data_IF_759743022866
#
_entry.id   IF_759743022866
#
_cell.length_a   1.000
_cell.length_b   1.000
_cell.length_c   1.000
_cell.angle_alpha   90.00
_cell.angle_beta   90.00
_cell.angle_gamma   90.00
#
_symmetry.space_group_name_H-M   'P 1'
#
loop_
_entity.id
_entity.type
_entity.pdbx_description
1 polymer ?
#
# COMPACT_ATOMS: atom_id res chain seq x y z
N UNK A 1 -14.13 8.84 61.16
CA UNK A 1 -13.79 8.89 59.53
C UNK A 1 -12.75 7.72 59.74
N UNK A 2 -12.54 6.59 59.47
CA UNK A 2 -10.89 5.63 58.77
C UNK A 2 -11.05 7.02 57.55
N UNK A 3 -9.64 6.96 57.11
CA UNK A 3 -8.96 7.46 55.63
C UNK A 3 -8.68 6.27 55.04
N UNK A 4 -9.14 5.80 54.40
CA UNK A 4 -8.50 4.49 53.22
C UNK A 4 -7.07 5.01 52.60
N UNK A 5 -5.76 4.46 53.27
CA UNK A 5 -4.62 4.80 52.49
C UNK A 5 -4.38 3.82 51.62
N UNK A 6 -5.02 2.98 50.81
CA UNK A 6 -4.46 1.93 50.53
C UNK A 6 -4.39 2.45 49.20
N UNK A 7 -3.04 2.25 48.45
CA UNK A 7 -3.08 2.39 47.16
C UNK A 7 -4.47 2.41 46.05
N UNK A 8 -4.94 3.63 45.18
CA UNK A 8 -5.72 3.06 44.33
C UNK A 8 -5.35 3.16 42.92
N UNK A 9 -5.09 2.44 41.69
CA UNK A 9 -4.50 2.96 40.57
C UNK A 9 -5.35 3.28 40.09
N UNK A 10 -5.27 4.88 39.53
CA UNK A 10 -5.35 5.93 38.56
C UNK A 10 -5.08 5.34 36.78
N UNK A 11 -4.05 5.12 36.36
CA UNK A 11 -3.69 4.75 35.16
C UNK A 11 -4.85 4.44 34.35
N UNK A 12 -4.70 4.12 33.02
CA UNK A 12 -5.89 3.86 32.45
C UNK A 12 -6.07 2.81 31.74
N UNK A 13 -7.08 1.93 32.14
CA UNK A 13 -7.37 0.16 32.09
C UNK A 13 -7.20 -0.38 30.95
N UNK A 14 -6.64 0.52 30.04
CA UNK A 14 -6.29 0.03 28.07
C UNK A 14 -5.19 0.45 28.16
N UNK A 15 -4.19 0.04 27.37
CA UNK A 15 -2.93 0.21 26.53
C UNK A 15 -3.47 -0.53 25.27
N UNK A 16 -2.97 0.00 24.50
CA UNK A 16 -2.17 -0.29 23.28
C UNK A 16 -1.09 -0.08 23.02
N UNK A 17 -0.41 -1.58 21.90
CA UNK A 17 1.44 -1.25 21.92
C UNK A 17 1.05 -2.23 20.51
N UNK A 18 2.41 -2.13 19.58
CA UNK A 18 2.59 -3.06 18.58
C UNK A 18 4.22 -3.72 18.62
N UNK A 19 3.38 -4.97 17.71
CA UNK A 19 4.59 -6.02 17.99
C UNK A 19 6.10 -5.00 17.42
N UNK A 20 6.44 -5.68 18.24
CA UNK A 20 8.12 -4.92 17.78
C UNK A 20 8.40 -3.58 18.11
N UNK A 21 7.52 -2.74 18.51
CA UNK A 21 7.87 -1.20 18.53
C UNK A 21 8.17 -1.29 20.16
N UNK A 22 8.95 0.11 21.09
CA UNK A 22 8.84 -0.26 22.18
C UNK A 22 7.66 0.27 22.57
N UNK A 23 7.32 0.07 24.04
CA UNK A 23 6.09 0.10 24.74
C UNK A 23 6.44 0.61 26.01
N UNK A 24 6.17 1.47 26.40
CA UNK A 24 5.90 2.55 27.94
C UNK A 24 4.44 2.03 28.38
N UNK A 25 4.30 2.06 29.66
CA UNK A 25 3.13 2.38 30.54
C UNK A 25 3.62 2.17 31.69
N UNK A 26 3.37 3.51 32.51
CA UNK A 26 3.29 3.77 34.02
C UNK A 26 2.22 3.74 34.62
N UNK A 27 1.84 3.00 35.58
CA UNK A 27 1.16 2.40 36.63
C UNK A 27 1.37 3.51 37.57
N UNK A 28 0.00 4.66 37.75
CA UNK A 28 0.24 6.17 38.69
C UNK A 28 -0.97 5.45 39.62
N UNK A 29 -1.24 5.68 41.08
CA UNK A 29 -1.46 5.62 42.09
C UNK A 29 -2.03 7.19 42.84
N UNK A 30 -3.17 7.18 43.25
CA UNK A 30 -3.94 7.98 44.23
C UNK A 30 -2.67 8.88 45.55
N UNK A 31 -1.87 7.30 46.30
CA UNK A 31 -1.53 7.76 47.37
C UNK A 31 0.04 6.85 47.24
N UNK A 32 0.92 7.47 48.13
CA UNK A 32 2.55 6.77 47.56
C UNK A 32 2.55 5.17 47.70
N UNK A 33 3.10 4.57 46.59
CA UNK A 33 3.21 2.99 46.63
C UNK A 33 4.87 3.02 46.82
N UNK A 34 5.09 1.63 47.22
CA UNK A 34 6.70 1.17 47.85
C UNK A 34 6.92 -0.41 46.82
N UNK A 35 5.44 -0.75 45.80
CA UNK A 35 5.99 -1.94 45.56
C UNK A 35 4.86 -1.94 44.62
N UNK A 36 5.14 -2.40 43.12
CA UNK A 36 3.96 -2.63 42.26
C UNK A 36 4.51 -4.03 41.42
N UNK A 37 3.42 -4.97 41.26
CA UNK A 37 3.14 -6.19 40.48
C UNK A 37 2.55 -6.31 39.26
N UNK A 38 3.23 -6.89 38.65
CA UNK A 38 2.15 -7.89 37.21
C UNK A 38 2.51 -8.52 36.88
N UNK A 39 0.87 -9.60 36.34
CA UNK A 39 0.98 -10.94 35.80
C UNK A 39 0.21 -10.94 34.68
N UNK A 40 1.25 -12.07 33.67
CA UNK A 40 0.78 -12.19 32.61
C UNK A 40 0.92 -11.17 31.56
N UNK A 41 2.00 -11.07 31.85
CA UNK A 41 2.64 -9.96 30.69
C UNK A 41 2.94 -10.49 29.52
N UNK A 42 2.93 -10.58 28.30
CA UNK A 42 3.24 -10.56 26.90
C UNK A 42 4.97 -10.75 27.11
N UNK A 43 5.52 -11.59 26.27
CA UNK A 43 6.54 -12.06 25.72
C UNK A 43 7.48 -10.48 25.23
N UNK A 44 8.11 -10.31 26.08
CA UNK A 44 9.25 -8.99 25.83
C UNK A 44 8.66 -7.72 26.37
N UNK A 45 7.65 -8.12 27.03
CA UNK A 45 7.02 -6.75 28.04
C UNK A 45 7.61 -7.07 29.77
N UNK A 46 8.51 -5.99 30.10
CA UNK A 46 8.60 -6.30 31.84
C UNK A 46 8.06 -5.34 32.70
N UNK A 47 8.06 -5.50 33.97
CA UNK A 47 7.70 -4.75 34.72
C UNK A 47 8.95 -3.90 35.22
N UNK A 48 9.01 -3.14 36.14
CA UNK A 48 9.92 -2.55 37.05
C UNK A 48 9.41 -2.07 38.35
N UNK A 49 9.74 -3.22 39.49
CA UNK A 49 8.66 -3.09 40.83
C UNK A 49 8.57 -1.89 41.27
N UNK A 50 10.12 -1.18 41.71
CA UNK A 50 10.24 0.22 41.89
C UNK A 50 9.39 1.66 41.63
N UNK A 51 9.64 1.31 40.30
CA UNK A 51 8.89 2.67 39.49
C UNK A 51 7.30 2.53 38.99
N UNK A 52 6.98 1.20 38.81
CA UNK A 52 5.76 0.89 38.33
C UNK A 52 5.88 0.85 36.47
N UNK A 53 6.73 1.09 36.42
CA UNK A 53 7.00 0.80 34.49
C UNK A 53 6.83 -0.23 34.42
N UNK A 54 5.78 -0.55 33.05
CA UNK A 54 5.99 -1.92 32.46
C UNK A 54 6.47 -1.25 30.81
N UNK A 55 7.58 -1.78 30.33
CA UNK A 55 8.09 -1.21 29.23
C UNK A 55 8.73 -2.64 28.74
N UNK A 56 9.43 -2.46 27.31
CA UNK A 56 9.86 -3.55 26.47
C UNK A 56 9.37 -3.49 25.19
N UNK A 57 9.78 -4.61 24.15
CA UNK A 57 9.31 -4.54 22.74
C UNK A 57 8.11 -5.89 23.05
N UNK A 58 7.15 -5.67 22.78
CA UNK A 58 6.29 -6.80 22.48
C UNK A 58 6.60 -8.30 21.37
N UNK A 59 6.27 -9.30 21.25
CA UNK A 59 6.78 -9.69 20.56
C UNK A 59 5.08 -10.89 19.43
N UNK A 60 4.54 -10.47 20.19
CA UNK A 60 3.62 -11.43 19.54
C UNK A 60 2.25 -10.84 19.67
N UNK A 61 1.23 -10.52 18.81
CA UNK A 61 0.07 -9.46 18.96
C UNK A 61 -0.68 -10.77 19.59
N UNK A 62 -2.01 -9.72 20.35
CA UNK A 62 -2.78 -10.49 21.23
C UNK A 62 -3.52 -9.70 21.93
N UNK A 63 -5.04 -9.86 22.18
CA UNK A 63 -5.74 -9.13 23.17
C UNK A 63 -5.66 -9.48 24.93
N UNK A 64 -4.94 -9.45 25.87
CA UNK A 64 -4.84 -9.68 26.92
C UNK A 64 -5.16 -8.79 28.65
N UNK A 65 -5.95 -9.50 29.44
CA UNK A 65 -6.32 -9.05 30.35
C UNK A 65 -5.45 -9.14 31.21
N UNK A 66 -4.67 -8.28 32.22
CA UNK A 66 -3.07 -8.64 33.22
C UNK A 66 -3.97 -7.86 34.91
N UNK A 67 -3.96 -8.32 35.39
CA UNK A 67 -3.93 -8.24 36.41
C UNK A 67 -2.72 -7.67 37.37
N UNK A 68 -2.48 -5.96 37.77
CA UNK A 68 -1.51 -5.09 37.71
C UNK A 68 -2.16 -4.77 39.54
N UNK A 69 -1.09 -4.52 40.18
CA UNK A 69 -1.07 -4.36 41.74
C UNK A 69 -0.11 -3.12 42.02
N UNK A 70 -0.93 -2.42 43.31
CA UNK A 70 0.08 -1.36 43.82
C UNK A 70 0.22 -1.13 45.27
N UNK A 71 1.25 -1.79 46.07
CA UNK A 71 1.22 -1.69 47.51
C UNK A 71 2.04 -0.49 48.10
N UNK A 72 1.49 -0.06 49.23
CA UNK A 72 1.83 0.56 50.37
C UNK A 72 2.30 -0.63 51.47
N UNK A 73 2.58 0.43 52.55
CA UNK A 73 2.22 0.24 54.43
C UNK A 73 0.47 -0.39 54.61
N UNK A 74 -0.32 0.30 54.21
CA UNK A 74 -1.54 0.49 54.29
C UNK A 74 -2.04 -0.72 53.92
N UNK A 75 -1.97 -0.90 52.32
CA UNK A 75 -2.33 -2.19 51.94
C UNK A 75 -2.16 -1.83 50.48
N UNK A 76 -2.71 -2.80 49.55
CA UNK A 76 -2.55 -3.77 48.20
C UNK A 76 -4.30 -3.00 47.20
N UNK A 77 -4.37 -2.24 46.58
CA UNK A 77 -4.82 -1.95 45.66
C UNK A 77 -4.76 -2.98 44.22
N UNK A 78 -5.63 -3.28 43.28
CA UNK A 78 -5.27 -3.75 42.08
C UNK A 78 -6.31 -3.55 41.10
N UNK A 79 -5.97 -3.60 40.10
CA UNK A 79 -6.62 -3.37 39.07
C UNK A 79 -6.50 -4.34 37.37
N UNK A 80 -7.47 -4.24 36.46
CA UNK A 80 -7.37 -5.08 35.47
C UNK A 80 -6.84 -4.54 34.29
N UNK A 81 -5.71 -4.39 33.39
CA UNK A 81 -5.12 -3.81 32.37
C UNK A 81 -5.38 -4.03 31.23
N UNK A 82 -6.15 -4.02 30.20
CA UNK A 82 -6.77 -4.55 29.19
C UNK A 82 -5.34 -4.34 28.36
N UNK A 83 -4.46 -4.84 27.85
CA UNK A 83 -3.66 -4.53 26.84
C UNK A 83 -3.69 -5.20 25.42
N UNK A 84 -3.88 -4.23 24.66
CA UNK A 84 -3.75 -4.89 22.96
C UNK A 84 -2.70 -4.81 22.63
N UNK A 85 -2.09 -5.56 22.02
CA UNK A 85 -1.03 -5.81 21.45
C UNK A 85 -1.06 -5.83 20.05
N UNK A 86 -1.49 -4.96 18.74
CA UNK A 86 -1.63 -4.93 17.36
C UNK A 86 -0.60 -5.47 16.35
N UNK A 87 -0.69 -6.77 15.96
CA UNK A 87 0.02 -7.32 14.76
C UNK A 87 0.68 -5.80 13.88
N UNK A 88 2.11 -6.15 13.58
CA UNK A 88 2.75 -5.23 12.37
C UNK A 88 2.31 -5.28 11.37
N UNK A 89 1.01 -3.85 10.80
CA UNK A 89 0.62 -3.76 9.98
C UNK A 89 1.84 -3.32 8.82
N UNK A 90 1.57 -3.55 7.46
CA UNK A 90 2.28 -3.18 6.09
C UNK A 90 1.50 -2.01 5.75
N UNK A 91 1.96 -1.14 4.96
CA UNK A 91 1.08 -0.39 4.37
C UNK A 91 1.29 -0.24 2.66
N UNK A 92 0.63 -0.59 1.70
CA UNK A 92 1.71 -0.43 0.37
C UNK A 92 0.49 0.67 0.25
N UNK A 93 1.40 1.29 -0.65
CA UNK A 93 0.41 3.09 -1.11
C UNK A 93 1.12 3.05 -2.49
N UNK A 94 0.85 3.35 -3.64
CA UNK A 94 -1.13 3.00 -3.58
C UNK A 94 -1.87 1.46 -3.67
N UNK A 95 -2.46 0.87 -3.34
CA UNK A 95 -2.91 -0.60 -2.96
C UNK A 95 -3.44 -0.91 -4.76
N UNK A 96 -3.07 -0.07 -5.85
CA UNK A 96 -3.48 -0.26 -7.05
C UNK A 96 -2.62 0.17 -7.92
N UNK A 97 -2.19 -0.16 -9.37
CA UNK A 97 -1.49 -0.12 -10.02
C UNK A 97 -1.68 -0.33 -11.20
N UNK A 98 -1.33 0.80 -12.42
CA UNK A 98 -1.39 0.03 -13.90
C UNK A 98 -0.09 0.03 -14.49
N UNK A 99 0.16 -1.05 -15.81
CA UNK A 99 1.58 -0.93 -16.17
C UNK A 99 0.52 -1.31 -17.94
N UNK A 100 1.55 -1.39 -18.88
CA UNK A 100 1.31 -2.12 -20.03
C UNK A 100 2.10 -2.69 -20.58
N UNK A 101 1.88 -3.81 -21.51
CA UNK A 101 2.63 -4.94 -21.95
C UNK A 101 3.57 -4.21 -22.48
N UNK A 102 4.98 -5.05 -22.51
CA UNK A 102 6.00 -4.52 -23.03
C UNK A 102 6.96 -3.64 -22.54
N UNK A 103 6.13 -2.35 -21.67
CA UNK A 103 6.75 -1.32 -21.53
C UNK A 103 7.62 -1.54 -19.41
N UNK A 104 9.04 -1.02 -19.23
CA UNK A 104 8.73 -1.01 -17.95
C UNK A 104 8.07 -0.32 -17.09
N UNK A 105 8.23 -1.22 -15.86
CA UNK A 105 7.26 -1.03 -14.93
C UNK A 105 8.04 -0.67 -13.53
N UNK A 106 7.79 -0.27 -12.10
CA UNK A 106 8.19 0.06 -11.55
C UNK A 106 7.71 0.34 -10.12
N UNK A 107 7.44 -0.26 -9.11
CA UNK A 107 6.53 0.01 -7.92
C UNK A 107 7.53 -0.64 -6.81
N UNK A 108 7.61 0.41 -5.69
CA UNK A 108 7.85 0.32 -4.61
C UNK A 108 7.30 0.28 -3.20
N UNK A 109 7.33 -0.89 -2.52
CA UNK A 109 6.45 -1.05 -1.13
C UNK A 109 7.46 -0.31 0.10
N UNK A 110 6.41 0.94 0.42
CA UNK A 110 6.65 1.59 1.96
C UNK A 110 6.50 0.56 3.18
N UNK A 111 7.17 0.77 4.46
CA UNK A 111 6.80 -0.20 5.54
C UNK A 111 6.76 1.14 7.17
N UNK A 112 6.19 0.44 7.82
CA UNK A 112 6.13 1.23 8.65
C UNK A 112 7.24 1.29 9.64
N UNK A 113 7.84 -0.29 9.49
CA UNK A 113 9.16 -0.72 10.09
C UNK A 113 9.84 -1.44 9.51
N UNK A 114 11.31 -1.34 9.67
CA UNK A 114 12.31 -1.98 8.46
C UNK A 114 12.39 -3.75 9.21
N UNK A 115 11.65 -4.35 8.32
CA UNK A 115 11.71 -5.66 8.19
C UNK A 115 12.87 -6.58 8.03
N UNK A 116 13.05 -8.05 8.32
CA UNK A 116 14.44 -8.80 7.98
C UNK A 116 14.49 -9.46 6.43
N UNK A 117 13.24 -9.24 6.11
CA UNK A 117 13.00 -9.85 4.58
C UNK A 117 11.61 -9.95 3.91
N UNK A 118 11.78 -9.32 2.91
CA UNK A 118 10.62 -9.13 2.28
C UNK A 118 10.62 -10.15 0.99
N UNK A 119 8.91 -10.42 0.85
CA UNK A 119 8.80 -11.54 -0.14
C UNK A 119 7.45 -11.14 -0.80
N UNK A 120 7.16 -11.88 -2.12
CA UNK A 120 5.93 -11.57 -3.03
C UNK A 120 6.10 -12.74 -3.92
N UNK A 121 4.34 -12.98 -3.77
CA UNK A 121 4.02 -14.25 -4.56
C UNK A 121 2.85 -13.87 -5.57
N UNK A 122 2.56 -14.37 -6.98
CA UNK A 122 1.73 -14.12 -7.56
C UNK A 122 1.92 -12.69 -8.49
N UNK A 123 3.25 -13.04 -9.13
CA UNK A 123 3.86 -11.78 -9.69
C UNK A 123 3.44 -12.53 -11.12
N UNK A 124 2.75 -11.44 -11.95
CA UNK A 124 3.13 -11.52 -13.42
C UNK A 124 4.17 -11.84 -14.16
N UNK A 125 4.15 -12.41 -15.38
CA UNK A 125 5.15 -12.80 -15.85
C UNK A 125 5.96 -11.54 -16.55
N UNK A 126 7.05 -11.74 -16.83
CA UNK A 126 7.79 -10.28 -16.78
C UNK A 126 7.91 -9.57 -15.88
N UNK A 127 7.90 -9.62 -14.47
CA UNK A 127 7.88 -9.10 -13.37
C UNK A 127 8.81 -9.89 -12.52
N UNK A 128 9.76 -9.08 -11.77
CA UNK A 128 10.71 -9.65 -10.76
C UNK A 128 10.44 -8.85 -9.26
N UNK A 129 10.74 -9.53 -8.08
CA UNK A 129 11.03 -8.64 -7.15
C UNK A 129 12.33 -8.79 -5.90
N UNK A 130 12.42 -7.60 -5.99
CA UNK A 130 13.64 -7.56 -5.23
C UNK A 130 13.59 -7.61 -3.47
N UNK A 131 13.94 -8.85 -2.80
CA UNK A 131 13.73 -9.13 -1.74
C UNK A 131 14.23 -8.31 -0.44
N UNK A 132 15.36 -7.57 -1.31
CA UNK A 132 16.46 -6.33 -0.28
C UNK A 132 15.70 -5.04 0.10
N UNK A 133 15.59 -4.50 -1.63
CA UNK A 133 14.39 -3.34 -1.70
C UNK A 133 13.61 -3.34 -1.48
N UNK A 134 12.63 -4.41 -1.52
CA UNK A 134 10.92 -4.30 -1.74
C UNK A 134 10.39 -3.79 -2.49
N UNK A 135 11.05 -3.77 -4.14
CA UNK A 135 10.94 -3.33 -5.18
C UNK A 135 10.17 -4.18 -6.33
N UNK A 136 8.94 -4.04 -6.60
CA UNK A 136 8.89 -4.86 -7.99
C UNK A 136 9.40 -4.21 -9.51
N UNK A 137 9.98 -4.72 -10.08
CA UNK A 137 10.25 -4.26 -11.15
C UNK A 137 10.23 -5.32 -12.45
N UNK A 138 10.44 -5.00 -13.76
CA UNK A 138 10.25 -5.48 -14.88
C UNK A 138 9.45 -4.99 -16.34
N UNK A 139 9.32 -6.03 -16.79
CA UNK A 139 8.36 -5.59 -18.26
C UNK A 139 6.99 -6.65 -18.61
N UNK A 140 6.27 -6.28 -17.93
CA UNK A 140 4.90 -7.57 -18.28
C UNK A 140 4.63 -7.72 -19.30
N UNK A 141 4.50 -9.16 -19.92
CA UNK A 141 4.35 -9.94 -21.00
C UNK A 141 2.98 -9.84 -21.32
N UNK A 142 1.93 -10.16 -20.08
CA UNK A 142 0.60 -11.01 -20.75
C UNK A 142 -0.45 -10.12 -20.17
N UNK A 143 -1.37 -9.17 -20.79
CA UNK A 143 -2.55 -8.18 -19.85
C UNK A 143 -3.04 -9.42 -19.33
N UNK A 144 -4.11 -8.11 -18.22
CA UNK A 144 -4.64 -8.48 -16.90
C UNK A 144 -5.04 -7.92 -16.22
N UNK A 145 -5.30 -8.35 -15.15
CA UNK A 145 -5.72 -7.67 -14.01
C UNK A 145 -4.94 -9.15 -13.06
N UNK A 146 -4.23 -8.74 -12.17
CA UNK A 146 -3.68 -9.61 -11.01
C UNK A 146 -3.79 -9.50 -9.92
N UNK A 147 -3.99 -9.95 -8.63
CA UNK A 147 -3.54 -9.38 -7.15
C UNK A 147 -2.22 -10.16 -6.93
N UNK A 148 -1.42 -9.55 -6.52
CA UNK A 148 -0.04 -9.69 -5.83
C UNK A 148 0.14 -9.80 -4.10
N UNK A 149 0.25 -10.29 -3.67
CA UNK A 149 0.52 -10.33 -2.31
C UNK A 149 2.04 -10.12 -2.02
N UNK A 150 2.08 -9.05 -1.30
CA UNK A 150 3.60 -8.73 -0.45
C UNK A 150 3.46 -8.78 0.94
N UNK A 151 4.70 -9.70 0.77
CA UNK A 151 4.95 -9.78 2.40
C UNK A 151 6.40 -9.65 2.90
N UNK A 152 6.29 -8.86 4.19
CA UNK A 152 7.23 -9.03 5.03
C UNK A 152 7.18 -9.31 6.21
N UNK A 153 8.74 -10.29 6.49
CA UNK A 153 8.92 -11.27 7.68
C UNK A 153 9.62 -10.84 8.88
N UNK A 154 9.77 -10.68 10.00
CA UNK A 154 10.89 -10.73 10.34
C UNK A 154 11.05 -11.91 10.95
N UNK A 155 12.32 -12.22 12.68
CA UNK A 155 12.53 -13.53 13.21
C UNK A 155 10.86 -14.21 13.79
N UNK A 156 9.91 -13.16 14.29
CA UNK A 156 9.05 -13.40 14.64
C UNK A 156 7.58 -12.78 14.41
N UNK A 157 7.52 -12.25 13.49
CA UNK A 157 6.26 -11.40 12.73
C UNK A 157 6.03 -11.63 11.32
N UNK A 158 5.26 -11.49 10.85
CA UNK A 158 4.83 -11.31 9.33
C UNK A 158 3.95 -10.51 9.41
N UNK A 159 3.47 -9.38 8.50
CA UNK A 159 2.79 -8.57 7.60
C UNK A 159 2.39 -8.93 5.90
N UNK A 160 1.50 -8.50 5.82
CA UNK A 160 0.95 -9.65 4.47
C UNK A 160 0.14 -7.85 3.89
N UNK A 161 0.40 -7.42 2.18
CA UNK A 161 -0.80 -6.82 2.16
C UNK A 161 -1.00 -7.26 0.31
N UNK A 162 -1.93 -6.77 -0.50
CA UNK A 162 -2.53 -6.89 -1.47
C UNK A 162 -2.45 -5.72 -1.91
N UNK A 163 -1.42 -5.83 -3.53
CA UNK A 163 -1.33 -5.02 -4.80
C UNK A 163 -2.27 -5.56 -6.13
N UNK A 164 -3.27 -4.82 -5.86
CA UNK A 164 -3.80 -4.69 -7.24
C UNK A 164 -3.47 -4.25 -8.45
N UNK A 165 -2.72 -5.00 -9.24
CA UNK A 165 -1.89 -4.64 -10.49
C UNK A 165 -2.72 -5.33 -12.22
N UNK A 166 -3.76 -3.76 -12.60
CA UNK A 166 -3.83 -3.91 -13.96
C UNK A 166 -2.89 -3.60 -15.27
N UNK A 167 -2.56 -4.66 -16.22
CA UNK A 167 -1.73 -4.59 -17.27
C UNK A 167 -2.65 -4.86 -18.28
N UNK A 168 -2.53 -3.77 -18.91
CA UNK A 168 -3.44 -3.22 -20.29
C UNK A 168 -2.32 -3.59 -21.26
N UNK A 169 -2.72 -4.02 -22.75
CA UNK A 169 -2.02 -3.66 -24.01
C UNK A 169 -0.98 -1.75 -24.01
N UNK A 170 0.22 -2.19 -24.36
CA UNK A 170 0.65 -0.79 -24.54
C UNK A 170 -0.19 -0.40 -26.25
N UNK A 171 -0.19 0.85 -26.49
CA UNK A 171 -1.19 1.33 -27.03
C UNK A 171 -0.54 1.08 -28.49
N UNK A 172 -1.35 0.32 -29.66
CA UNK A 172 0.03 0.28 -30.81
C UNK A 172 -0.66 1.14 -32.06
N UNK A 173 0.13 2.01 -32.59
CA UNK A 173 -0.04 2.65 -33.81
C UNK A 173 0.47 2.16 -34.88
N UNK A 174 -0.49 1.94 -36.26
CA UNK A 174 -0.70 1.35 -37.20
C UNK A 174 -0.81 2.81 -37.88
N UNK A 175 0.15 2.71 -39.71
CA UNK A 175 0.09 4.22 -40.63
C UNK A 175 -0.15 2.97 -42.08
N UNK A 176 -1.68 2.92 -42.38
CA UNK A 176 -1.94 2.52 -43.67
C UNK A 176 -2.17 3.62 -44.61
N UNK A 177 -1.78 3.43 -46.54
CA UNK A 177 -1.72 4.10 -47.05
C UNK A 177 -2.59 3.85 -48.31
N UNK A 178 -3.37 4.23 -48.28
CA UNK A 178 -4.74 4.30 -49.18
C UNK A 178 -4.24 4.66 -50.38
N UNK A 179 -3.52 3.76 -51.75
CA UNK A 179 -2.97 4.24 -52.71
C UNK A 179 -3.69 4.80 -53.86
N UNK A 180 -5.37 4.01 -53.72
CA UNK A 180 -6.62 4.58 -54.46
C UNK A 180 -7.24 5.82 -54.00
N UNK A 181 -7.08 6.16 -52.95
CA UNK A 181 -7.39 7.34 -52.25
C UNK A 181 -6.52 8.40 -52.32
N UNK A 182 -5.26 8.22 -52.29
CA UNK A 182 -3.67 8.80 -52.30
C UNK A 182 -4.16 9.16 -50.27
N UNK A 183 -4.33 8.82 -49.58
CA UNK A 183 -5.03 9.34 -48.22
C UNK A 183 -3.75 7.94 -46.81
N UNK A 184 -3.38 8.62 -45.96
CA UNK A 184 -2.69 7.84 -44.60
C UNK A 184 -3.80 7.62 -43.75
N UNK A 185 -3.76 6.82 -43.31
CA UNK A 185 -4.46 6.18 -42.26
C UNK A 185 -3.94 6.09 -40.92
N UNK A 186 -4.17 7.13 -39.78
CA UNK A 186 -3.30 6.43 -38.70
C UNK A 186 -4.34 5.65 -37.89
N UNK A 187 -4.16 4.27 -37.51
CA UNK A 187 -4.80 3.71 -36.49
C UNK A 187 -4.19 3.83 -35.38
N UNK A 188 -4.43 4.22 -33.87
CA UNK A 188 -4.70 3.77 -33.00
C UNK A 188 -5.12 2.94 -31.85
N UNK A 189 -4.58 1.64 -31.74
CA UNK A 189 -5.07 0.04 -30.76
C UNK A 189 -4.99 0.76 -29.38
N UNK A 190 -6.06 0.78 -28.82
CA UNK A 190 -6.00 0.84 -27.30
C UNK A 190 -7.36 -0.10 -26.63
N UNK A 191 -6.47 -1.35 -25.89
CA UNK A 191 -6.59 -2.18 -25.13
C UNK A 191 -7.14 -3.46 -26.54
N UNK A 192 -7.37 -4.26 -25.68
CA UNK A 192 -7.45 -5.70 -26.77
C UNK A 192 -8.81 -5.07 -27.56
N UNK A 193 -9.95 -4.13 -28.08
CA UNK A 193 -11.09 -3.43 -28.43
C UNK A 193 -11.21 -2.60 -28.94
N UNK A 194 -10.13 -1.51 -28.60
CA UNK A 194 -11.05 -0.13 -29.13
C UNK A 194 -9.71 0.33 -29.74
N UNK A 195 -10.36 0.50 -31.33
CA UNK A 195 -9.34 0.97 -32.16
C UNK A 195 -10.16 2.48 -32.73
N UNK A 196 -8.74 3.56 -32.47
CA UNK A 196 -9.08 4.94 -32.84
C UNK A 196 -8.86 5.10 -34.37
N UNK A 197 -9.30 5.57 -34.96
CA UNK A 197 -8.54 5.53 -36.57
C UNK A 197 -8.93 7.71 -36.99
N UNK A 198 -7.46 8.02 -37.18
CA UNK A 198 -7.44 9.64 -37.50
C UNK A 198 -7.21 9.05 -38.79
N UNK A 199 -8.07 10.20 -39.71
CA UNK A 199 -8.16 10.45 -41.27
C UNK A 199 -7.42 11.64 -41.63
N UNK A 200 -6.34 11.54 -41.72
CA UNK A 200 -5.55 12.83 -42.85
C UNK A 200 -5.99 12.57 -44.06
N UNK A 201 -6.52 13.99 -44.59
CA UNK A 201 -6.82 14.21 -45.75
C UNK A 201 -6.43 15.78 -46.47
N UNK A 202 -5.07 15.47 -46.79
CA UNK A 202 -4.29 16.92 -46.54
C UNK A 202 -3.44 16.46 -48.22
N UNK A 203 -2.82 17.04 -49.35
CA UNK A 203 -2.05 16.70 -50.09
C UNK A 203 -0.73 16.77 -49.57
N UNK A 204 -0.14 15.41 -49.68
CA UNK A 204 1.46 14.77 -48.88
C UNK A 204 2.01 14.63 -50.00
N UNK A 205 3.09 15.95 -50.35
CA UNK A 205 3.91 16.20 -51.32
C UNK A 205 4.85 15.73 -50.85
N UNK A 206 5.63 14.78 -49.39
CA UNK A 206 6.56 14.70 -49.05
C UNK A 206 6.42 13.91 -47.51
N UNK A 207 7.44 13.05 -47.42
CA UNK A 207 7.81 12.21 -45.92
C UNK A 207 8.14 12.79 -44.93
N UNK A 208 8.79 13.97 -45.06
CA UNK A 208 8.88 15.65 -44.40
C UNK A 208 8.47 15.82 -43.28
N UNK A 209 7.29 16.39 -44.02
CA UNK A 209 6.07 17.18 -43.56
C UNK A 209 5.21 16.18 -42.32
N UNK A 210 5.32 14.55 -41.86
CA UNK A 210 4.91 14.46 -40.66
C UNK A 210 5.30 15.06 -39.58
N UNK A 211 4.74 15.30 -38.41
CA UNK A 211 5.56 15.99 -36.93
C UNK A 211 6.16 14.90 -36.69
N UNK A 212 7.16 14.20 -36.60
CA UNK A 212 8.19 13.76 -36.27
C UNK A 212 7.88 13.24 -34.71
N UNK A 213 6.99 13.46 -34.38
CA UNK A 213 6.95 13.42 -32.85
C UNK A 213 5.10 13.38 -32.99
N UNK A 214 4.61 12.50 -32.73
CA UNK A 214 3.21 11.65 -32.21
C UNK A 214 3.71 11.20 -31.04
N UNK A 215 4.56 12.46 -30.01
CA UNK A 215 4.69 11.80 -28.34
C UNK A 215 3.75 12.73 -28.00
N UNK A 216 2.63 12.67 -27.29
CA UNK A 216 1.72 13.11 -26.13
C UNK A 216 0.96 13.20 -26.98
N UNK A 217 -0.80 13.08 -26.12
CA UNK A 217 -1.92 13.94 -26.02
C UNK A 217 -1.88 15.13 -27.12
N UNK A 218 -2.19 15.28 -28.24
CA UNK A 218 -2.63 16.03 -28.82
C UNK A 218 -4.34 16.60 -28.44
N UNK A 219 -4.98 17.78 -28.47
CA UNK A 219 -5.59 18.11 -28.02
C UNK A 219 -7.13 17.68 -28.90
N UNK A 220 -7.63 16.24 -28.79
CA UNK A 220 -8.16 15.70 -29.87
C UNK A 220 -9.40 16.38 -29.74
N UNK A 221 -9.65 16.86 -30.02
CA UNK A 221 -11.66 17.65 -30.50
C UNK A 221 -12.33 16.49 -30.66
N UNK A 222 -13.36 16.40 -29.68
CA UNK A 222 -14.60 15.36 -30.12
C UNK A 222 -15.82 16.40 -31.23
N UNK A 223 -15.71 15.79 -32.70
CA UNK A 223 -16.48 16.63 -33.74
C UNK A 223 -18.11 16.58 -33.46
N UNK A 224 -18.46 15.67 -32.67
CA UNK A 224 -19.97 15.42 -32.63
C UNK A 224 -20.28 14.87 -30.91
N UNK A 225 -21.10 15.59 -30.12
CA UNK A 225 -21.48 14.86 -28.73
C UNK A 225 -22.43 14.53 -28.62
N UNK A 226 -23.36 13.90 -30.14
CA UNK A 226 -24.96 13.01 -30.16
C UNK A 226 -24.33 12.49 -30.61
N UNK A 227 -23.94 11.60 -31.37
CA UNK A 227 -23.58 10.68 -32.47
C UNK A 227 -24.04 9.13 -31.24
N UNK A 228 -25.16 8.91 -31.50
CA UNK A 228 -25.49 7.34 -30.83
C UNK A 228 -26.20 6.24 -31.65
N UNK A 229 -25.18 6.03 -32.27
CA UNK A 229 -25.07 4.65 -32.96
C UNK A 229 -24.16 4.87 -33.64
N UNK A 230 -23.31 3.06 -33.37
CA UNK A 230 -22.10 2.48 -34.21
C UNK A 230 -20.65 2.65 -34.80
N UNK A 231 -19.99 2.72 -34.04
CA UNK A 231 -18.43 2.38 -35.57
C UNK A 231 -18.48 4.01 -36.18
N UNK A 232 -17.12 4.14 -35.56
CA UNK A 232 -15.92 5.43 -36.08
C UNK A 232 -16.12 7.09 -35.66
N UNK A 233 -15.50 7.03 -34.12
CA UNK A 233 -15.24 8.51 -33.81
C UNK A 233 -14.06 9.13 -34.75
N UNK A 234 -15.08 10.16 -35.64
CA UNK A 234 -13.36 10.99 -36.72
C UNK A 234 -13.11 11.73 -35.48
N UNK A 235 -10.96 11.96 -35.63
CA UNK A 235 -10.90 12.75 -35.13
C UNK A 235 -10.23 13.93 -35.98
N UNK A 236 -10.47 15.51 -36.14
CA UNK A 236 -9.82 16.35 -37.18
C UNK A 236 -8.54 17.14 -36.55
N UNK A 237 -7.48 16.65 -36.90
CA UNK A 237 -6.24 17.83 -36.01
C UNK A 237 -6.85 18.75 -36.97
N UNK A 238 -7.59 19.95 -36.27
CA UNK A 238 -7.34 21.48 -36.93
C UNK A 238 -5.90 22.05 -36.40
N UNK A 239 -5.19 22.60 -37.03
CA UNK A 239 -3.82 23.69 -37.07
C UNK A 239 -4.85 25.19 -36.78
N UNK A 240 -4.26 25.35 -35.81
CA UNK A 240 -4.23 27.29 -35.42
C UNK A 240 -3.28 28.03 -36.16
#
# INVERSE_FOLDING_TARGET
>A
MFINLNPTITSPTTATATVGQPFRYAITTDNPTTLFAATGLPTGLSLNPDTGVISGTPTTAATITLAISATNTDGTGTLTLTLTVNPIQLSVNPTAAQAAVGQPFRYAITFISAPARFTATDLPAGLSFDSITGVVSGTPTTPGITTITLSATDATRTGTQKLTLTINYAPMIMINYDVTRNVFELMIQDEATQEHMIEYTDDFQSWTALPTKVVGIADLTQIDPQATNKTHRFYRVIKQ
#
